data_IF_490617451680
#
_entry.id   IF_490617451680
#
_cell.length_a   1.000
_cell.length_b   1.000
_cell.length_c   1.000
_cell.angle_alpha   90.00
_cell.angle_beta   90.00
_cell.angle_gamma   90.00
#
_symmetry.space_group_name_H-M   'P 1'
#
loop_
_entity.id
_entity.type
_entity.pdbx_description
1 polymer ?
#
# COMPACT_ATOMS: atom_id res chain seq x y z
N UNK A 1 -18.53 -22.56 -11.34
CA UNK A 1 -17.35 -22.64 -11.23
C UNK A 1 -16.49 -21.38 -11.04
N UNK A 2 -16.50 -20.86 -9.94
CA UNK A 2 -16.33 -19.86 -9.13
C UNK A 2 -14.68 -19.80 -9.68
N UNK A 3 -14.11 -19.16 -10.60
CA UNK A 3 -12.83 -18.74 -10.96
C UNK A 3 -11.90 -18.32 -9.90
N UNK A 4 -11.29 -19.22 -9.09
CA UNK A 4 -10.30 -18.66 -8.21
C UNK A 4 -9.45 -17.90 -8.70
N UNK A 5 -9.87 -16.46 -8.85
CA UNK A 5 -8.38 -15.68 -9.39
C UNK A 5 -7.78 -15.04 -7.83
N UNK A 6 -6.45 -15.79 -8.00
CA UNK A 6 -5.39 -15.06 -6.92
C UNK A 6 -5.88 -13.89 -7.05
N UNK A 7 -5.60 -13.38 -5.39
CA UNK A 7 -5.90 -11.98 -5.00
C UNK A 7 -4.37 -11.26 -5.71
N UNK A 8 -3.37 -12.00 -5.99
CA UNK A 8 -2.23 -11.83 -6.44
C UNK A 8 -2.18 -11.25 -8.15
N UNK A 9 -3.22 -11.99 -8.59
CA UNK A 9 -3.61 -11.86 -10.48
C UNK A 9 -4.82 -10.52 -10.22
N UNK A 10 -5.48 -10.76 -9.59
CA UNK A 10 -6.48 -9.66 -8.88
C UNK A 10 -5.56 -7.80 -8.92
N UNK A 11 -4.67 -7.94 -7.78
CA UNK A 11 -3.74 -6.83 -7.58
C UNK A 11 -2.95 -6.55 -9.05
N UNK A 12 -2.29 -7.35 -9.55
CA UNK A 12 -1.45 -7.28 -11.14
C UNK A 12 -2.40 -6.58 -11.99
N UNK A 13 -3.65 -7.27 -12.24
CA UNK A 13 -4.33 -6.53 -12.86
C UNK A 13 -5.19 -5.65 -12.90
N UNK A 14 -5.57 -4.48 -11.67
CA UNK A 14 -5.27 -3.61 -10.95
C UNK A 14 -4.15 -2.33 -11.27
N UNK A 15 -2.90 -2.80 -11.05
CA UNK A 15 -1.79 -2.20 -11.42
C UNK A 15 -1.61 -1.62 -13.14
N UNK A 16 -1.85 -3.19 -13.62
CA UNK A 16 -1.81 -2.82 -15.19
C UNK A 16 -3.23 -2.12 -15.62
N UNK A 17 -4.39 -1.81 -15.37
CA UNK A 17 -5.31 -1.24 -15.28
C UNK A 17 -5.40 -0.03 -14.86
N UNK A 18 -4.64 0.89 -14.04
CA UNK A 18 -4.33 1.91 -14.11
C UNK A 18 -4.92 2.38 -12.74
N UNK A 19 -5.90 1.27 -12.01
CA UNK A 19 -6.66 1.33 -11.06
C UNK A 19 -5.88 1.42 -9.90
N UNK A 20 -4.81 0.97 -9.63
CA UNK A 20 -4.15 1.62 -8.57
C UNK A 20 -2.74 2.07 -8.83
N UNK A 21 -2.23 3.30 -8.56
CA UNK A 21 -1.39 4.50 -9.08
C UNK A 21 -0.19 4.44 -7.81
N UNK A 22 0.97 4.11 -8.65
CA UNK A 22 2.27 3.92 -7.99
C UNK A 22 2.91 5.57 -8.22
N UNK A 23 3.48 5.18 -6.62
CA UNK A 23 4.17 6.09 -6.50
C UNK A 23 5.75 6.11 -5.38
N UNK A 24 6.31 6.88 -6.42
CA UNK A 24 7.72 7.07 -5.63
C UNK A 24 8.37 7.31 -4.55
N UNK A 25 8.86 6.66 -3.74
CA UNK A 25 8.95 6.31 -2.09
C UNK A 25 9.58 7.88 -1.89
N UNK A 26 11.01 8.19 -2.86
CA UNK A 26 11.36 9.85 -3.16
C UNK A 26 10.10 11.21 -3.38
N UNK A 27 9.10 10.83 -3.53
CA UNK A 27 8.14 12.14 -3.59
C UNK A 27 7.59 12.55 -2.15
N UNK A 28 7.56 11.48 -1.15
CA UNK A 28 7.10 11.66 0.17
C UNK A 28 8.46 12.49 1.54
N UNK A 29 7.86 13.58 1.65
CA UNK A 29 8.74 14.55 2.57
C UNK A 29 8.27 14.63 3.85
N UNK A 30 8.91 15.32 5.19
CA UNK A 30 8.74 15.15 6.43
C UNK A 30 7.85 14.04 7.02
N UNK A 31 8.39 12.96 6.82
CA UNK A 31 7.94 11.37 7.10
C UNK A 31 8.37 11.51 8.70
N UNK A 32 6.55 11.11 9.52
CA UNK A 32 6.78 10.95 10.83
C UNK A 32 6.16 10.19 11.18
N UNK A 33 5.99 9.57 12.18
CA UNK A 33 5.09 8.35 12.75
C UNK A 33 4.12 8.87 13.56
N UNK A 34 3.08 8.33 13.24
CA UNK A 34 2.40 8.47 13.75
C UNK A 34 0.98 7.54 14.16
N UNK A 35 1.72 6.15 13.99
CA UNK A 35 0.70 5.06 14.54
C UNK A 35 1.89 3.61 14.54
N UNK A 36 1.89 2.96 15.39
CA UNK A 36 1.77 1.60 15.24
C UNK A 36 0.68 0.38 15.58
N UNK A 37 0.88 -0.42 14.85
CA UNK A 37 -0.37 -1.94 15.41
C UNK A 37 0.49 -2.99 14.92
N UNK A 38 -0.31 -3.78 15.17
CA UNK A 38 0.30 -5.66 14.80
C UNK A 38 0.77 -5.82 13.60
N UNK A 39 0.20 -5.20 12.33
CA UNK A 39 0.12 -5.13 10.49
C UNK A 39 1.33 -4.25 10.08
N UNK A 40 1.31 -3.27 10.90
CA UNK A 40 2.90 -2.00 10.60
C UNK A 40 3.13 -0.82 11.52
N UNK A 41 3.58 0.08 10.54
CA UNK A 41 3.72 1.70 11.13
C UNK A 41 2.96 2.23 10.08
N UNK A 42 2.16 3.40 10.81
CA UNK A 42 1.60 4.42 9.98
C UNK A 42 2.63 5.82 10.30
N UNK A 43 2.62 6.34 9.25
CA UNK A 43 3.26 7.82 8.96
C UNK A 43 2.57 8.62 8.57
N UNK A 44 2.66 9.49 8.84
CA UNK A 44 2.33 11.06 8.14
C UNK A 44 3.30 11.18 7.28
N UNK A 45 2.94 12.04 5.80
CA UNK A 45 4.03 12.75 5.13
C UNK A 45 3.41 13.79 4.14
N UNK A 46 3.97 14.48 3.71
CA UNK A 46 3.97 15.68 2.65
C UNK A 46 4.29 15.10 1.18
N UNK A 47 2.73 14.84 0.58
CA UNK A 47 3.39 14.06 -1.11
C UNK A 47 3.70 15.46 -1.67
N UNK A 48 4.96 15.56 -2.62
CA UNK A 48 5.12 16.74 -3.26
C UNK A 48 4.29 16.52 -4.55
N UNK A 49 3.85 15.88 -5.17
CA UNK A 49 3.15 15.08 -6.32
C UNK A 49 1.86 15.64 -6.17
N UNK A 50 0.83 15.37 -4.97
CA UNK A 50 -0.34 15.33 -4.29
C UNK A 50 -0.49 16.80 -4.10
N UNK A 51 0.36 17.50 -3.14
CA UNK A 51 0.11 18.58 -2.69
C UNK A 51 -0.34 18.67 -1.55
N UNK A 52 -0.61 17.63 -0.76
CA UNK A 52 -1.16 17.06 0.46
C UNK A 52 -0.59 16.46 1.62
N UNK A 53 -1.05 16.45 2.35
CA UNK A 53 -0.88 15.08 4.15
C UNK A 53 -1.23 14.43 3.55
N UNK A 54 -0.88 13.30 3.63
CA UNK A 54 -0.90 11.38 3.49
C UNK A 54 -0.49 10.73 4.67
N UNK A 55 -1.48 9.79 4.47
CA UNK A 55 -0.60 8.71 5.83
C UNK A 55 -0.33 7.17 4.70
N UNK A 56 1.08 7.19 4.94
CA UNK A 56 2.22 6.01 4.34
C UNK A 56 2.24 4.83 5.65
N UNK A 57 1.49 3.57 5.23
CA UNK A 57 1.74 2.62 6.26
C UNK A 57 2.40 1.64 5.20
N UNK A 58 3.95 1.34 6.45
CA UNK A 58 4.69 0.39 6.44
C UNK A 58 3.94 -0.87 6.87
N UNK A 59 3.45 -2.05 6.22
CA UNK A 59 3.52 -3.41 6.16
C UNK A 59 4.64 -4.05 6.84
N UNK A 60 4.07 -4.71 7.94
CA UNK A 60 5.69 -5.63 8.24
C UNK A 60 5.92 -6.65 7.93
N UNK A 61 7.16 -6.88 7.17
CA UNK A 61 7.25 -7.99 6.11
C UNK A 61 7.13 -9.42 6.66
N UNK A 62 5.95 -9.80 6.17
CA UNK A 62 5.63 -11.70 6.38
C UNK A 62 5.57 -11.57 4.79
N UNK A 63 6.89 -11.69 4.38
CA UNK A 63 6.89 -13.06 2.62
C UNK A 63 5.63 -12.92 1.90
N UNK A 64 5.44 -13.80 1.27
CA UNK A 64 4.04 -13.99 0.29
C UNK A 64 2.83 -13.74 1.03
N UNK A 65 2.55 -13.31 2.45
CA UNK A 65 1.42 -13.02 2.86
C UNK A 65 1.11 -11.61 2.85
N UNK A 66 1.98 -10.77 2.28
CA UNK A 66 1.53 -9.59 1.56
C UNK A 66 0.18 -9.12 1.45
N UNK A 67 0.04 -9.76 0.12
CA UNK A 67 -1.18 -10.31 -0.79
C UNK A 67 -2.66 -10.18 -0.18
N UNK A 68 -2.50 -11.08 0.73
CA UNK A 68 -3.09 -12.15 1.92
C UNK A 68 -3.90 -10.77 2.84
N UNK A 69 -3.11 -10.28 3.34
CA UNK A 69 -2.85 -9.06 4.68
C UNK A 69 -3.60 -7.96 3.78
N UNK A 70 -2.76 -7.49 2.22
CA UNK A 70 -3.32 -6.05 2.15
C UNK A 70 -4.49 -6.55 1.17
N UNK A 71 -5.15 -7.21 0.99
CA UNK A 71 -6.71 -7.62 0.01
C UNK A 71 -7.46 -7.93 1.02
N UNK A 72 -7.44 -7.99 2.47
CA UNK A 72 -8.61 -8.75 2.80
C UNK A 72 -9.52 -7.88 3.72
N UNK A 73 -9.51 -6.72 3.11
CA UNK A 73 -10.36 -5.72 3.67
C UNK A 73 -11.40 -5.02 2.89
#
# INVERSE_FOLDING_TARGET
>A
MSLSYSKKESFKIALKGGFIKEFGYNTFENITTIGRGGYGIVYRADSTTLGKHVALKKLHENGELFYENFVRE
#
